data_IF_799480802857
#
_entry.id   IF_799480802857
#
_cell.length_a   1.000
_cell.length_b   1.000
_cell.length_c   1.000
_cell.angle_alpha   90.00
_cell.angle_beta   90.00
_cell.angle_gamma   90.00
#
_symmetry.space_group_name_H-M   'P 1'
#
loop_
_entity.id
_entity.type
_entity.pdbx_description
1 polymer ?
#
# COMPACT_ATOMS: atom_id res chain seq x y z
N UNK A 1 7.10 11.06 -19.86
CA UNK A 1 6.05 11.48 -18.52
C UNK A 1 7.30 12.59 -18.19
N UNK A 2 7.00 13.82 -17.86
CA UNK A 2 7.25 14.63 -16.88
C UNK A 2 7.03 14.97 -15.65
N UNK A 3 7.93 15.60 -14.33
CA UNK A 3 7.55 16.34 -13.66
C UNK A 3 8.01 17.66 -12.57
N UNK A 4 7.11 18.05 -12.21
CA UNK A 4 7.52 19.37 -11.16
C UNK A 4 7.81 19.27 -9.89
N UNK A 5 8.93 20.03 -9.48
CA UNK A 5 9.37 19.56 -7.68
C UNK A 5 9.88 20.87 -7.37
N UNK A 6 8.85 21.05 -6.32
CA UNK A 6 8.86 22.42 -5.36
C UNK A 6 9.89 21.78 -4.18
N UNK A 7 10.10 22.84 -3.55
CA UNK A 7 11.48 22.36 -2.48
C UNK A 7 12.44 21.91 -2.80
N UNK A 8 13.12 21.86 -4.49
CA UNK A 8 13.88 21.20 -4.85
C UNK A 8 15.43 21.34 -3.87
N UNK A 9 15.65 22.58 -3.16
CA UNK A 9 16.65 23.01 -2.22
C UNK A 9 16.50 22.62 -0.96
N UNK A 10 15.72 21.57 -0.42
CA UNK A 10 15.22 21.19 0.60
C UNK A 10 15.95 19.45 0.79
N UNK A 11 15.93 19.00 1.92
CA UNK A 11 16.33 17.93 2.14
C UNK A 11 15.88 16.52 1.36
N UNK A 12 14.43 16.40 1.22
CA UNK A 12 14.26 15.38 0.66
C UNK A 12 13.64 15.86 -0.75
N UNK A 13 13.32 16.99 -1.04
CA UNK A 13 13.17 17.83 -2.52
C UNK A 13 14.46 17.43 -3.43
N UNK A 14 15.87 17.92 -2.57
CA UNK A 14 17.15 17.39 -3.49
C UNK A 14 17.37 16.36 -3.76
N UNK A 15 16.78 15.49 -3.07
CA UNK A 15 17.09 13.97 -3.29
C UNK A 15 16.18 13.48 -4.37
N UNK A 16 14.76 14.10 -4.32
CA UNK A 16 13.69 13.78 -5.29
C UNK A 16 14.25 13.95 -6.40
N UNK A 17 14.91 15.36 -6.86
CA UNK A 17 15.79 16.13 -8.08
C UNK A 17 16.62 14.52 -8.57
N UNK A 18 17.66 14.52 -7.57
CA UNK A 18 18.52 13.72 -7.75
C UNK A 18 18.10 12.24 -8.57
N UNK A 19 17.00 11.33 -7.57
CA UNK A 19 16.43 10.20 -8.49
C UNK A 19 15.78 10.42 -8.99
N UNK A 20 14.66 11.19 -9.66
CA UNK A 20 13.75 11.38 -10.40
C UNK A 20 13.87 11.10 -11.92
N UNK A 21 15.38 11.63 -12.55
CA UNK A 21 15.86 10.98 -13.86
C UNK A 21 16.04 9.48 -13.74
N UNK A 22 15.64 8.65 -13.61
CA UNK A 22 15.25 7.17 -13.02
C UNK A 22 13.82 6.72 -13.56
N UNK A 23 12.88 7.48 -13.19
CA UNK A 23 11.76 7.42 -13.24
C UNK A 23 10.75 8.61 -14.28
N UNK A 24 11.15 9.76 -14.80
CA UNK A 24 10.94 10.71 -15.56
C UNK A 24 11.79 10.70 -16.67
N UNK A 25 10.49 11.56 -17.84
CA UNK A 25 11.80 11.66 -18.48
C UNK A 25 12.58 13.43 -18.85
N UNK A 26 11.43 13.92 -18.17
CA UNK A 26 12.37 15.39 -17.96
C UNK A 26 11.50 15.91 -16.49
N UNK A 27 12.24 16.93 -15.21
CA UNK A 27 12.10 17.26 -14.32
C UNK A 27 12.15 19.06 -14.56
N UNK A 28 11.22 19.67 -13.98
CA UNK A 28 11.20 20.87 -13.63
C UNK A 28 11.34 21.37 -12.26
N UNK A 29 11.40 22.04 -11.83
CA UNK A 29 12.01 22.71 -10.31
C UNK A 29 11.53 24.47 -10.61
N UNK A 30 10.99 24.71 -9.91
CA UNK A 30 10.99 26.05 -8.85
C UNK A 30 11.24 26.37 -7.87
N UNK A 31 12.37 27.32 -7.91
CA UNK A 31 12.99 27.68 -6.33
C UNK A 31 13.34 28.97 -6.27
N UNK A 32 13.65 29.40 -5.20
CA UNK A 32 14.09 31.06 -5.08
C UNK A 32 15.62 31.09 -4.92
N UNK A 33 16.45 30.06 -5.16
CA UNK A 33 17.37 30.07 -5.15
C UNK A 33 18.63 28.65 -6.03
N UNK A 34 19.04 29.29 -6.74
CA UNK A 34 19.75 27.79 -7.73
C UNK A 34 20.62 26.75 -6.88
N UNK A 35 19.53 25.80 -7.23
CA UNK A 35 19.88 24.29 -6.11
C UNK A 35 20.86 23.67 -6.99
N UNK A 36 22.29 23.26 -5.90
CA UNK A 36 23.22 22.55 -6.12
C UNK A 36 23.24 20.87 -6.64
N UNK A 37 22.65 21.45 -8.01
CA UNK A 37 22.29 19.83 -8.86
C UNK A 37 23.60 19.68 -9.87
N UNK A 38 24.74 20.77 -9.72
CA UNK A 38 25.41 21.41 -11.39
C UNK A 38 26.83 20.75 -11.52
N UNK A 39 26.11 19.17 -10.98
CA UNK A 39 27.12 18.46 -11.64
C UNK A 39 27.22 17.00 -12.07
N UNK A 40 25.68 17.41 -13.01
CA UNK A 40 25.84 15.93 -14.18
C UNK A 40 24.13 15.81 -14.46
N UNK A 41 23.33 16.73 -13.97
CA UNK A 41 21.69 16.42 -14.17
C UNK A 41 21.46 16.75 -15.70
N UNK A 42 21.13 15.85 -16.71
CA UNK A 42 21.10 16.56 -17.72
C UNK A 42 19.57 16.64 -18.06
N UNK A 43 18.66 16.15 -17.71
CA UNK A 43 17.01 16.28 -17.60
C UNK A 43 16.39 16.82 -16.66
N UNK A 44 16.74 18.36 -16.14
CA UNK A 44 16.43 18.98 -15.37
C UNK A 44 16.21 21.08 -15.77
N UNK A 45 15.06 20.86 -15.68
CA UNK A 45 14.71 22.54 -16.18
C UNK A 45 14.85 23.32 -15.17
N UNK A 46 15.43 23.97 -14.61
CA UNK A 46 15.89 24.74 -13.28
C UNK A 46 15.05 26.32 -13.40
N UNK A 47 14.27 26.31 -12.83
CA UNK A 47 13.12 28.18 -12.93
C UNK A 47 13.30 28.38 -11.59
N UNK A 48 14.06 30.04 -11.65
CA UNK A 48 14.39 30.46 -10.75
C UNK A 48 13.56 31.78 -10.46
N UNK A 49 13.24 32.33 -9.33
CA UNK A 49 11.85 32.95 -8.95
C UNK A 49 12.42 33.57 -7.62
N UNK A 50 12.87 34.29 -7.12
CA UNK A 50 12.51 34.72 -5.79
C UNK A 50 11.84 35.08 -5.09
N UNK A 51 10.59 35.93 -6.02
CA UNK A 51 9.28 35.72 -5.36
C UNK A 51 8.56 35.04 -5.91
N UNK A 52 7.94 34.30 -4.33
CA UNK A 52 7.17 33.32 -4.70
C UNK A 52 5.37 33.09 -4.90
N UNK A 53 4.81 34.90 -5.04
CA UNK A 53 3.96 35.08 -5.31
C UNK A 53 3.53 34.94 -7.37
N UNK A 54 4.59 34.37 -7.68
CA UNK A 54 4.42 34.13 -9.32
C UNK A 54 4.82 32.88 -9.48
N UNK A 55 4.66 31.68 -8.27
CA UNK A 55 5.22 30.44 -8.84
C UNK A 55 3.88 29.95 -9.35
N UNK A 56 2.68 30.09 -9.10
CA UNK A 56 1.03 29.32 -9.33
C UNK A 56 1.44 29.76 -11.43
N UNK A 57 1.71 31.24 -11.46
CA UNK A 57 1.86 31.03 -12.78
C UNK A 57 2.61 30.64 -13.43
N UNK A 58 3.73 29.89 -12.94
CA UNK A 58 4.76 29.56 -13.42
C UNK A 58 4.80 28.16 -13.87
N UNK A 59 3.63 27.57 -12.64
CA UNK A 59 3.00 26.34 -12.69
C UNK A 59 2.33 25.69 -14.13
N UNK A 60 1.54 26.90 -13.86
CA UNK A 60 0.32 26.66 -15.28
C UNK A 60 1.52 26.59 -16.64
N UNK A 61 2.44 27.83 -17.18
CA UNK A 61 3.07 27.88 -18.09
C UNK A 61 3.53 26.33 -18.30
N UNK A 62 4.32 25.74 -17.41
CA UNK A 62 4.91 24.56 -17.50
C UNK A 62 4.33 23.57 -17.85
N UNK A 63 2.85 23.39 -17.67
CA UNK A 63 1.90 22.67 -18.15
C UNK A 63 1.44 22.78 -19.41
N UNK A 64 1.35 23.97 -20.02
CA UNK A 64 1.06 24.41 -21.23
C UNK A 64 2.35 24.09 -22.35
N UNK A 65 3.59 24.31 -21.64
CA UNK A 65 4.58 23.98 -22.22
C UNK A 65 4.81 22.41 -22.74
N UNK A 66 4.77 21.64 -21.29
CA UNK A 66 4.65 20.49 -21.70
C UNK A 66 4.04 19.51 -20.75
N UNK A 67 2.30 19.41 -21.49
CA UNK A 67 1.16 18.62 -21.73
C UNK A 67 1.70 17.26 -21.03
N UNK A 68 2.64 16.52 -20.98
CA UNK A 68 3.18 15.39 -20.00
C UNK A 68 3.56 15.14 -19.05
N UNK A 69 3.87 16.84 -18.37
CA UNK A 69 4.27 16.79 -16.98
C UNK A 69 2.52 16.64 -16.45
N UNK A 70 2.65 15.25 -15.29
CA UNK A 70 1.20 15.09 -15.20
C UNK A 70 1.59 14.48 -13.51
N UNK A 71 2.73 14.40 -13.09
CA UNK A 71 3.14 14.67 -11.67
C UNK A 71 3.65 15.84 -10.99
N UNK A 72 2.80 16.23 -9.76
CA UNK A 72 3.46 17.26 -9.12
C UNK A 72 3.81 16.79 -7.65
N UNK A 73 5.45 16.65 -7.27
CA UNK A 73 5.70 16.68 -6.13
C UNK A 73 6.44 18.43 -5.32
N UNK A 74 5.38 17.78 -3.97
CA UNK A 74 6.06 19.07 -3.08
C UNK A 74 6.80 18.59 -1.89
N UNK A 75 7.92 19.05 -1.54
CA UNK A 75 8.99 18.82 -0.53
C UNK A 75 8.86 20.21 0.05
N UNK A 76 8.09 21.36 -0.14
CA UNK A 76 8.13 22.88 0.02
C UNK A 76 8.16 22.90 1.67
N UNK A 77 9.15 22.81 2.55
CA UNK A 77 8.87 23.45 3.85
C UNK A 77 9.70 24.65 4.41
N UNK A 78 9.72 25.17 5.48
CA UNK A 78 10.99 25.54 6.15
C UNK A 78 10.97 25.77 7.78
N UNK A 79 11.98 25.86 8.50
CA UNK A 79 11.92 25.72 10.18
C UNK A 79 11.30 27.34 10.81
N UNK A 80 10.53 27.02 12.02
CA UNK A 80 10.63 28.12 12.43
C UNK A 80 11.54 29.41 12.37
N UNK A 81 12.88 28.65 12.57
CA UNK A 81 13.85 29.82 13.06
C UNK A 81 14.31 30.49 11.42
N UNK A 82 14.01 29.23 10.71
CA UNK A 82 14.57 30.02 9.48
C UNK A 82 13.53 30.74 8.79
N UNK A 83 12.24 30.32 9.07
CA UNK A 83 11.10 31.60 8.80
C UNK A 83 10.54 32.72 9.46
N UNK A 84 11.42 32.73 10.69
CA UNK A 84 11.46 34.46 11.58
C UNK A 84 9.84 33.79 12.37
N UNK A 85 9.75 33.01 12.37
CA UNK A 85 8.21 32.79 13.51
C UNK A 85 7.16 31.79 12.68
N UNK A 86 6.36 31.24 13.30
CA UNK A 86 5.37 30.66 13.42
C UNK A 86 4.14 30.93 12.03
N UNK A 87 3.50 32.11 12.47
CA UNK A 87 3.17 33.04 11.15
C UNK A 87 3.72 32.76 9.94
N UNK A 88 5.14 33.14 9.85
CA UNK A 88 6.09 33.43 8.47
C UNK A 88 5.77 31.57 8.28
N UNK A 89 6.19 31.10 8.95
CA UNK A 89 6.69 29.25 8.84
C UNK A 89 5.24 28.89 8.36
N UNK A 90 4.14 29.27 8.14
CA UNK A 90 2.54 28.94 7.96
C UNK A 90 2.37 29.80 6.40
N UNK A 91 2.64 31.09 6.41
CA UNK A 91 2.51 31.12 4.58
C UNK A 91 3.71 30.49 4.07
N UNK A 92 4.41 29.52 4.29
CA UNK A 92 5.44 28.72 3.30
C UNK A 92 4.72 27.36 3.75
N UNK A 93 4.78 26.80 4.97
CA UNK A 93 4.74 25.19 4.97
C UNK A 93 3.07 25.02 4.33
N UNK A 94 1.87 26.00 4.61
CA UNK A 94 1.01 25.39 4.50
C UNK A 94 0.06 26.79 3.19
N UNK A 95 0.40 28.09 3.25
CA UNK A 95 -0.35 29.05 2.26
C UNK A 95 0.29 28.61 0.76
N UNK A 96 1.45 29.03 0.76
CA UNK A 96 1.84 29.00 -0.41
C UNK A 96 2.10 27.41 -0.91
N UNK A 97 2.17 26.21 -0.52
CA UNK A 97 2.28 24.81 -0.53
C UNK A 97 0.45 24.57 -1.40
N UNK A 98 -0.53 24.74 -0.59
CA UNK A 98 -1.41 25.31 -1.05
C UNK A 98 -1.80 25.74 -2.12
N UNK A 99 -1.24 27.14 -2.49
CA UNK A 99 -2.00 27.86 -3.77
C UNK A 99 -1.27 27.48 -4.74
N UNK A 100 -0.25 26.36 -4.71
CA UNK A 100 1.16 25.60 -6.08
C UNK A 100 -0.10 24.52 -5.97
N UNK A 101 -0.46 23.65 -5.33
CA UNK A 101 -1.35 22.72 -5.23
C UNK A 101 -2.55 22.98 -6.14
N UNK A 102 -3.51 23.82 -5.35
CA UNK A 102 -4.68 24.17 -6.52
C UNK A 102 -4.59 24.80 -7.85
N UNK A 103 -2.86 25.95 -7.96
CA UNK A 103 -2.35 25.96 -9.46
C UNK A 103 -2.34 24.60 -10.94
N UNK A 104 -1.52 23.54 -9.39
CA UNK A 104 -1.27 22.75 -10.30
C UNK A 104 -2.68 21.34 -10.77
N UNK A 105 -3.30 21.51 -9.66
CA UNK A 105 -4.86 20.79 -10.10
C UNK A 105 -5.76 21.98 -11.13
N UNK A 106 -5.34 23.14 -10.80
CA UNK A 106 -6.42 23.85 -11.98
C UNK A 106 -5.70 23.51 -13.57
N UNK A 107 -4.37 23.54 -13.35
CA UNK A 107 -3.86 23.20 -14.53
C UNK A 107 -3.91 21.97 -15.29
N UNK A 108 -4.87 20.68 -14.30
CA UNK A 108 -4.32 19.70 -15.01
C UNK A 108 -3.48 19.13 -14.74
N UNK A 109 -2.80 18.50 -13.25
CA UNK A 109 -1.98 17.79 -13.31
C UNK A 109 -2.63 16.74 -12.48
N UNK A 110 -2.50 15.31 -13.13
CA UNK A 110 -3.14 14.21 -12.52
C UNK A 110 -2.59 13.69 -10.91
N UNK A 111 -1.75 14.07 -10.58
CA UNK A 111 -0.80 13.34 -9.73
C UNK A 111 -0.32 14.80 -8.45
N UNK A 112 -0.63 14.45 -7.12
CA UNK A 112 -0.15 15.49 -6.12
C UNK A 112 0.88 14.50 -5.53
N UNK A 113 2.08 14.78 -5.32
CA UNK A 113 2.75 14.24 -4.02
C UNK A 113 3.34 14.92 -2.98
N UNK A 114 2.91 15.26 -1.96
CA UNK A 114 3.40 15.56 -0.55
C UNK A 114 4.51 15.47 0.24
N UNK A 115 5.43 15.52 1.02
CA UNK A 115 5.93 15.62 1.65
C UNK A 115 5.59 16.04 2.94
N UNK A 116 5.29 15.55 3.74
CA UNK A 116 4.85 15.74 5.06
C UNK A 116 4.84 15.66 6.75
N UNK A 117 4.81 15.05 7.34
CA UNK A 117 5.34 14.60 8.83
C UNK A 117 4.26 13.73 9.91
N UNK A 118 4.68 12.58 10.03
CA UNK A 118 4.64 11.53 10.85
C UNK A 118 3.52 12.15 11.96
N UNK A 119 3.52 12.84 12.27
CA UNK A 119 2.35 13.56 13.34
C UNK A 119 1.31 14.60 13.30
N UNK A 120 1.34 14.53 11.80
CA UNK A 120 0.11 15.64 10.97
C UNK A 120 -1.00 15.71 11.30
N UNK A 121 -1.74 16.44 11.81
CA UNK A 121 -3.22 16.25 12.34
C UNK A 121 -3.40 17.90 12.07
N UNK A 122 -4.40 18.13 11.81
CA UNK A 122 -5.34 19.46 11.76
C UNK A 122 -5.71 19.71 13.33
N UNK A 123 -5.99 18.79 14.36
CA UNK A 123 -6.38 18.81 15.65
C UNK A 123 -5.69 18.84 16.39
N UNK A 124 -4.30 19.11 15.94
CA UNK A 124 -3.29 18.98 17.11
C UNK A 124 -2.91 20.66 17.22
N UNK A 125 -2.29 20.34 19.16
CA UNK A 125 -2.13 21.66 19.51
C UNK A 125 -0.98 22.02 19.12
N UNK A 126 0.11 21.28 18.54
CA UNK A 126 1.34 21.87 17.81
C UNK A 126 1.28 22.27 17.00
N UNK A 127 2.01 23.84 16.23
CA UNK A 127 1.26 24.71 15.39
C UNK A 127 2.06 23.87 14.35
N UNK A 128 3.18 23.05 13.95
CA UNK A 128 3.88 22.48 13.28
C UNK A 128 3.02 21.35 12.36
N UNK A 129 3.07 20.69 13.70
CA UNK A 129 1.69 19.46 12.89
C UNK A 129 0.15 19.68 12.55
N UNK A 130 -0.05 21.08 13.43
CA UNK A 130 -1.37 21.62 12.98
C UNK A 130 -1.49 21.87 11.70
N UNK A 131 -0.43 22.80 11.44
CA UNK A 131 -0.16 23.50 9.65
C UNK A 131 0.05 21.83 8.93
N UNK A 132 0.73 21.53 8.77
CA UNK A 132 1.03 19.67 8.29
C UNK A 132 0.03 19.32 7.70
N UNK A 133 -1.17 19.44 8.87
CA UNK A 133 -3.02 18.51 8.65
C UNK A 133 -3.58 18.91 8.14
N UNK A 134 -3.61 20.64 8.35
CA UNK A 134 -4.55 21.34 7.64
C UNK A 134 -3.81 21.42 6.00
N UNK A 135 -2.78 21.19 5.81
CA UNK A 135 -2.35 21.23 4.01
C UNK A 135 -2.89 19.88 3.95
N UNK A 136 -2.48 18.80 4.54
CA UNK A 136 -3.33 17.53 3.81
C UNK A 136 -4.32 17.52 3.83
N UNK A 137 -5.51 17.65 4.64
CA UNK A 137 -6.82 18.13 4.16
C UNK A 137 -7.19 18.45 2.97
N UNK A 138 -6.75 19.85 3.06
CA UNK A 138 -6.91 20.86 2.05
C UNK A 138 -6.31 19.80 0.57
N UNK A 139 -5.45 19.38 0.63
CA UNK A 139 -5.31 19.19 -0.84
C UNK A 139 -5.66 17.56 -1.20
N UNK A 140 -6.21 17.09 0.11
CA UNK A 140 -6.94 15.61 -0.57
C UNK A 140 -8.60 16.13 -1.20
N UNK A 141 -8.82 17.53 -0.75
CA UNK A 141 -10.30 17.78 -0.87
C UNK A 141 -10.01 19.09 -2.43
N UNK A 142 -8.74 18.50 -2.74
CA UNK A 142 -8.68 19.48 -4.68
C UNK A 142 -8.97 18.23 -5.04
N UNK A 143 -9.07 17.04 -4.82
CA UNK A 143 -9.45 15.59 -5.08
C UNK A 143 -8.50 15.71 -6.72
N UNK A 144 -6.83 16.02 -6.38
CA UNK A 144 -6.12 15.32 -7.93
C UNK A 144 -6.53 13.64 -7.94
N UNK A 145 -6.64 13.06 -8.93
CA UNK A 145 -6.73 11.84 -9.56
C UNK A 145 -6.03 10.49 -8.77
N UNK A 146 -5.37 11.19 -8.48
CA UNK A 146 -4.61 10.83 -7.42
C UNK A 146 -3.77 11.76 -6.30
N UNK A 147 -3.66 11.79 -5.09
CA UNK A 147 -3.33 12.35 -4.03
C UNK A 147 -2.31 11.33 -3.19
N UNK A 148 -0.85 11.64 -3.09
CA UNK A 148 0.21 10.78 -2.19
C UNK A 148 0.47 11.62 -1.52
N UNK A 149 0.44 11.25 -0.04
CA UNK A 149 0.97 12.23 1.36
C UNK A 149 2.24 10.96 2.07
N UNK A 150 3.06 11.26 2.09
CA UNK A 150 4.35 10.96 2.68
C UNK A 150 4.64 11.29 4.10
N UNK A 151 4.24 10.89 5.06
CA UNK A 151 4.24 11.33 6.52
C UNK A 151 5.62 10.62 7.33
N UNK A 152 6.78 11.19 6.73
CA UNK A 152 7.90 10.65 7.61
C UNK A 152 7.97 11.03 8.81
N UNK A 153 9.09 10.24 9.99
CA UNK A 153 9.29 10.51 10.85
C UNK A 153 10.17 11.61 11.08
N UNK A 154 11.32 11.30 12.39
CA UNK A 154 12.28 12.07 12.14
C UNK A 154 13.25 12.30 11.02
N UNK A 155 13.08 13.54 10.21
CA UNK A 155 13.70 13.42 9.03
C UNK A 155 15.90 13.08 9.64
N UNK A 156 16.46 12.25 8.71
CA UNK A 156 18.01 12.37 8.65
C UNK A 156 18.63 12.90 7.60
N UNK A 157 20.00 13.24 7.44
CA UNK A 157 20.76 13.41 6.58
C UNK A 157 20.97 14.82 6.85
N UNK A 158 22.54 15.49 5.46
CA UNK A 158 22.67 16.68 6.40
C UNK A 158 21.98 17.81 5.51
N UNK A 159 22.12 18.80 5.89
CA UNK A 159 21.67 20.14 5.59
C UNK A 159 22.84 21.44 5.96
N UNK A 160 22.84 22.05 4.46
CA UNK A 160 23.67 23.18 4.45
C UNK A 160 23.43 24.28 5.43
N UNK A 161 22.14 24.05 6.09
CA UNK A 161 22.58 24.82 7.41
C UNK A 161 22.39 24.10 8.79
N UNK A 162 22.88 24.08 9.70
CA UNK A 162 22.94 23.75 11.07
C UNK A 162 21.66 23.96 12.18
N UNK A 163 20.64 23.48 12.44
CA UNK A 163 19.84 23.64 13.09
C UNK A 163 20.22 23.59 14.32
N UNK A 164 21.44 23.66 15.07
CA UNK A 164 21.78 24.10 16.50
C UNK A 164 22.14 22.72 16.87
N UNK A 165 22.83 22.88 18.33
CA UNK A 165 24.02 21.36 18.80
C UNK A 165 22.61 20.52 18.89
N UNK A 166 21.71 21.10 20.13
CA UNK A 166 20.28 19.84 20.19
C UNK A 166 19.85 19.19 19.23
N UNK A 167 19.20 20.00 18.35
CA UNK A 167 18.75 19.20 17.28
C UNK A 167 19.63 17.97 16.38
N UNK A 168 21.20 18.40 16.39
CA UNK A 168 22.06 17.36 15.49
C UNK A 168 22.15 16.26 16.73
N UNK A 169 22.16 16.63 17.93
CA UNK A 169 22.09 15.02 18.88
C UNK A 169 20.96 14.38 18.63
N UNK A 170 19.64 14.96 18.46
CA UNK A 170 18.47 14.02 18.79
C UNK A 170 18.74 13.44 17.13
N UNK A 171 19.07 13.89 16.17
CA UNK A 171 19.21 13.33 14.45
C UNK A 171 20.48 12.22 14.99
N UNK A 172 21.42 12.50 15.05
CA UNK A 172 22.60 11.59 15.69
C UNK A 172 22.04 10.37 16.72
N UNK A 173 21.00 10.66 17.59
CA UNK A 173 20.50 9.70 18.59
C UNK A 173 19.72 9.14 18.17
N UNK A 174 18.63 9.71 17.32
CA UNK A 174 17.49 8.96 16.20
C UNK A 174 18.08 7.83 15.31
N UNK A 175 19.35 8.58 14.33
CA UNK A 175 20.37 7.62 13.78
C UNK A 175 21.08 6.29 13.78
N UNK A 176 21.22 6.22 15.46
CA UNK A 176 21.35 4.46 15.88
C UNK A 176 20.17 3.87 15.82
N UNK A 177 19.12 4.63 15.73
CA UNK A 177 17.73 3.85 16.06
C UNK A 177 17.30 3.05 14.71
N UNK A 178 17.94 3.93 13.35
CA UNK A 178 17.16 3.67 12.27
C UNK A 178 17.13 2.07 11.75
N UNK A 179 16.31 1.97 11.37
CA UNK A 179 16.14 0.25 10.86
C UNK A 179 16.22 -0.88 11.57
N UNK A 180 16.16 -0.15 13.06
CA UNK A 180 15.75 -1.34 14.63
C UNK A 180 14.72 -1.17 14.43
N UNK A 181 13.86 -2.20 15.67
CA UNK A 181 12.75 -2.23 15.74
C UNK A 181 12.35 -1.85 16.67
N UNK A 182 13.30 -0.78 17.21
CA UNK A 182 13.44 0.27 18.37
C UNK A 182 13.29 1.43 17.84
N UNK A 183 13.15 1.83 16.83
CA UNK A 183 13.22 2.93 15.48
C UNK A 183 11.69 3.89 15.95
N UNK A 184 10.63 3.15 15.86
CA UNK A 184 8.79 3.40 16.28
C UNK A 184 9.27 4.10 17.78
N UNK A 185 9.99 3.78 18.62
CA UNK A 185 10.12 4.74 20.36
C UNK A 185 10.72 5.83 20.11
N UNK A 186 11.53 6.23 18.59
CA UNK A 186 12.34 7.45 18.59
C UNK A 186 11.98 7.82 17.30
N UNK A 187 10.56 7.67 17.13
CA UNK A 187 9.54 8.67 16.29
C UNK A 187 10.30 8.44 14.78
N UNK A 188 10.53 7.31 14.25
CA UNK A 188 10.80 6.58 13.12
C UNK A 188 11.34 7.28 12.07
N UNK A 189 12.67 7.37 12.48
CA UNK A 189 13.74 8.22 11.95
C UNK A 189 13.58 7.44 10.68
N UNK A 190 13.97 8.49 9.73
CA UNK A 190 14.36 8.19 8.60
C UNK A 190 15.19 8.96 7.26
N UNK A 191 15.76 9.03 6.18
CA UNK A 191 16.82 9.43 5.62
C UNK A 191 15.98 10.24 4.97
N UNK A 192 16.27 11.69 4.54
CA UNK A 192 15.26 11.96 3.18
C UNK A 192 15.97 11.58 2.30
N UNK A 193 16.73 10.71 1.60
CA UNK A 193 16.53 10.13 0.34
C UNK A 193 15.80 8.75 0.55
N UNK A 194 15.48 8.11 1.41
CA UNK A 194 14.76 7.04 1.19
C UNK A 194 13.40 7.42 1.20
N UNK A 195 12.96 8.76 1.91
CA UNK A 195 11.53 9.48 1.79
C UNK A 195 11.97 9.80 0.61
N UNK A 196 12.46 10.28 -0.41
CA UNK A 196 12.66 10.73 -1.64
C UNK A 196 12.27 9.55 -2.61
N UNK A 197 12.76 8.60 -2.52
CA UNK A 197 12.94 7.32 -3.24
C UNK A 197 11.67 6.48 -3.01
N UNK A 198 11.15 6.60 -1.89
CA UNK A 198 9.63 6.05 -1.40
C UNK A 198 8.39 7.11 -2.09
N UNK A 199 8.93 8.62 -2.19
CA UNK A 199 7.74 9.33 -2.93
C UNK A 199 7.42 8.46 -4.80
N UNK A 200 8.83 8.82 -5.28
CA UNK A 200 9.00 8.13 -6.68
C UNK A 200 8.46 7.04 -7.20
N UNK A 201 8.61 6.45 -5.93
CA UNK A 201 8.92 4.68 -6.29
C UNK A 201 7.02 4.99 -6.34
N UNK A 202 6.13 5.51 -5.02
CA UNK A 202 5.22 5.75 -4.81
C UNK A 202 4.43 6.14 -6.37
N UNK A 203 4.85 7.08 -6.36
CA UNK A 203 4.20 8.23 -7.70
C UNK A 203 4.48 7.24 -9.14
N UNK A 204 5.41 5.85 -9.00
CA UNK A 204 5.59 5.09 -10.16
C UNK A 204 4.40 4.24 -9.96
N UNK A 205 3.57 3.62 -8.65
CA UNK A 205 2.90 2.77 -8.47
C UNK A 205 1.47 2.74 -9.43
N UNK A 206 1.31 2.51 -10.18
CA UNK A 206 -0.27 2.62 -11.27
C UNK A 206 -1.15 1.47 -10.00
N UNK A 207 -1.42 2.11 -9.71
CA UNK A 207 -2.61 1.09 -8.87
C UNK A 207 -3.85 0.82 -10.05
N UNK A 208 -3.71 -0.83 -10.05
CA UNK A 208 -5.16 -0.90 -10.88
C UNK A 208 -6.13 -0.37 -10.30
N UNK A 209 -6.87 -0.17 -11.33
CA UNK A 209 -7.68 0.53 -11.26
C UNK A 209 -9.28 0.39 -10.50
N UNK A 210 -9.70 -0.69 -10.42
CA UNK A 210 -10.44 -1.75 -9.58
C UNK A 210 -10.42 -2.99 -9.40
N UNK A 211 -11.05 -3.28 -8.07
CA UNK A 211 -10.67 -4.79 -7.67
C UNK A 211 -12.32 -5.36 -7.37
N UNK A 212 -12.51 -6.85 -7.05
CA UNK A 212 -13.43 -7.45 -6.56
C UNK A 212 -12.72 -8.59 -5.81
N UNK A 213 -12.75 -8.55 -4.63
CA UNK A 213 -12.08 -9.11 -3.37
C UNK A 213 -13.42 -10.11 -2.71
N UNK A 214 -13.92 -10.73 -3.31
CA UNK A 214 -14.83 -12.01 -2.42
C UNK A 214 -14.34 -12.78 -1.86
N UNK A 215 -14.58 -13.26 -0.09
CA UNK A 215 -14.75 -13.62 0.89
C UNK A 215 -14.27 -13.29 2.47
N UNK A 216 -14.70 -12.62 2.75
CA UNK A 216 -14.77 -11.93 4.46
C UNK A 216 -14.74 -12.99 5.44
N UNK A 217 -15.52 -14.11 5.55
CA UNK A 217 -15.40 -14.90 6.48
C UNK A 217 -14.94 -15.82 7.22
N UNK A 218 -13.54 -16.00 6.49
CA UNK A 218 -12.30 -16.65 6.72
C UNK A 218 -11.13 -16.00 7.41
N UNK A 219 -10.20 -16.45 8.11
CA UNK A 219 -9.51 -15.33 8.48
C UNK A 219 -8.70 -14.60 7.86
N UNK A 220 -8.01 -15.35 6.67
CA UNK A 220 -7.06 -14.44 5.43
C UNK A 220 -8.10 -13.90 4.95
N UNK A 221 -9.49 -13.95 4.49
CA UNK A 221 -10.16 -13.47 3.68
C UNK A 221 -10.99 -12.37 3.78
N UNK A 222 -11.31 -12.23 5.02
CA UNK A 222 -11.83 -11.10 6.25
C UNK A 222 -10.15 -9.66 6.16
N UNK A 223 -9.15 -10.09 6.45
CA UNK A 223 -7.63 -9.49 6.27
C UNK A 223 -7.59 -8.82 4.81
N UNK A 224 -7.47 -9.91 4.33
CA UNK A 224 -7.61 -9.36 2.39
C UNK A 224 -8.60 -8.36 2.60
N UNK A 225 -9.81 -8.38 2.66
CA UNK A 225 -10.79 -7.21 2.86
C UNK A 225 -10.43 -5.90 3.44
N UNK A 226 -10.37 -6.04 4.43
CA UNK A 226 -9.89 -4.73 5.52
C UNK A 226 -8.67 -4.29 4.67
N UNK A 227 -7.40 -4.67 3.93
CA UNK A 227 -6.54 -3.71 3.59
C UNK A 227 -6.25 -3.74 2.51
N UNK A 228 -7.31 -4.12 1.64
CA UNK A 228 -7.99 -3.87 -0.24
C UNK A 228 -8.01 -2.27 -0.57
N UNK A 229 -8.49 -1.70 0.77
CA UNK A 229 -8.72 -0.30 0.34
C UNK A 229 -7.16 0.30 -0.38
N UNK A 230 -6.13 -0.09 0.73
CA UNK A 230 -5.01 0.03 0.19
C UNK A 230 -4.21 0.28 -1.37
N UNK A 231 -5.04 -0.59 -1.65
CA UNK A 231 -3.98 -1.50 -3.08
C UNK A 231 -5.20 -1.65 -4.12
N UNK A 232 -6.57 -0.97 -3.68
CA UNK A 232 -7.58 -0.70 -5.15
C UNK A 232 -8.35 0.11 -4.21
N UNK A 233 -9.26 0.76 -5.49
CA UNK A 233 -10.17 1.98 -5.32
C UNK A 233 -11.59 1.78 -4.83
N UNK A 234 -12.03 -0.07 -5.39
CA UNK A 234 -12.76 -0.58 -4.90
C UNK A 234 -13.09 -2.00 -5.05
N UNK A 235 -13.25 -2.33 -3.65
CA UNK A 235 -13.67 -3.78 -3.68
C UNK A 235 -14.91 -4.37 -2.98
N UNK A 236 -15.39 -5.25 -3.52
CA UNK A 236 -16.83 -5.94 -3.33
C UNK A 236 -16.50 -7.65 -2.04
N UNK A 237 -17.07 -7.51 -1.35
CA UNK A 237 -17.04 -9.02 -0.22
C UNK A 237 -18.64 -9.60 -0.36
N UNK A 238 -18.27 -10.89 -1.37
CA UNK A 238 -19.87 -11.50 -0.75
C UNK A 238 -19.71 -12.56 0.73
N UNK A 239 -20.95 -12.12 1.49
CA UNK A 239 -20.37 -12.88 2.73
C UNK A 239 -21.69 -13.24 3.68
N UNK A 240 -22.21 -13.50 4.50
CA UNK A 240 -23.36 -13.91 5.17
C UNK A 240 -23.49 -12.75 6.87
N UNK A 241 -22.17 -12.32 6.83
CA UNK A 241 -22.62 -11.17 7.66
C UNK A 241 -21.71 -10.20 7.01
N UNK A 242 -21.88 -8.94 7.46
CA UNK A 242 -20.83 -7.32 7.15
C UNK A 242 -20.34 -7.79 7.80
N UNK A 243 -18.77 -7.25 7.68
CA UNK A 243 -17.64 -6.53 8.84
C UNK A 243 -17.83 -5.17 8.93
N UNK A 244 -18.03 -5.01 10.30
CA UNK A 244 -17.47 -4.00 10.82
C UNK A 244 -17.13 -2.93 10.06
N UNK A 245 -15.99 -3.24 9.74
CA UNK A 245 -14.80 -2.04 9.12
C UNK A 245 -15.78 -1.52 7.69
N UNK A 246 -16.43 -2.61 7.11
CA UNK A 246 -17.28 -2.44 5.92
C UNK A 246 -18.11 -1.26 5.74
N UNK A 247 -18.57 -1.16 6.97
CA UNK A 247 -20.06 0.32 6.92
C UNK A 247 -19.08 1.60 7.05
N UNK A 248 -18.53 1.74 6.99
CA UNK A 248 -17.41 3.46 7.47
C UNK A 248 -16.15 3.03 6.30
N UNK A 249 -16.74 2.70 5.23
CA UNK A 249 -15.74 2.65 3.86
C UNK A 249 -16.17 2.79 2.71
N UNK A 250 -16.52 3.81 1.66
CA UNK A 250 -17.00 3.86 0.67
C UNK A 250 -16.61 3.12 -0.44
N UNK A 251 -14.64 2.84 -0.12
CA UNK A 251 -14.36 1.39 -1.29
C UNK A 251 -14.70 0.04 -0.89
N UNK A 252 -15.69 -0.03 -0.31
CA UNK A 252 -15.98 -1.53 0.59
C UNK A 252 -17.11 -1.45 0.14
N UNK A 253 -17.92 -2.63 0.09
CA UNK A 253 -19.22 -2.99 -0.76
C UNK A 253 -19.05 -4.37 -0.16
N UNK A 254 -20.76 -4.37 1.00
CA UNK A 254 -20.72 -6.08 1.17
C UNK A 254 -21.94 -6.15 0.54
N UNK A 255 -21.79 -7.57 -0.18
CA UNK A 255 -23.05 -7.98 -0.99
C UNK A 255 -23.46 -9.29 0.18
N UNK A 256 -24.66 -8.84 1.08
CA UNK A 256 -25.12 -9.83 2.02
C UNK A 256 -25.62 -10.90 1.39
N UNK A 257 -25.43 -12.22 1.63
CA UNK A 257 -26.26 -13.34 1.11
C UNK A 257 -25.62 -14.81 2.30
N UNK A 258 -26.88 -15.05 3.08
CA UNK A 258 -27.03 -16.54 3.66
C UNK A 258 -26.44 -17.46 2.83
N UNK A 259 -27.32 -17.59 1.44
CA UNK A 259 -26.92 -18.95 0.99
C UNK A 259 -26.01 -18.84 -0.17
N UNK A 260 -24.80 -19.91 -0.33
CA UNK A 260 -23.84 -19.67 -0.79
C UNK A 260 -23.98 -20.12 -2.24
N UNK A 261 -25.39 -21.18 -2.29
CA UNK A 261 -25.58 -21.55 -3.63
C UNK A 261 -25.54 -20.42 -4.71
N UNK A 262 -26.10 -19.42 -4.33
CA UNK A 262 -26.35 -18.12 -5.30
C UNK A 262 -25.01 -17.39 -5.71
N UNK A 263 -24.12 -17.42 -4.71
CA UNK A 263 -23.02 -16.73 -4.78
C UNK A 263 -22.27 -16.75 -6.03
N UNK A 264 -21.90 -17.62 -7.00
CA UNK A 264 -21.76 -17.59 -8.18
C UNK A 264 -22.32 -16.89 -9.40
N UNK A 265 -23.91 -16.59 -8.88
CA UNK A 265 -24.62 -15.64 -10.08
C UNK A 265 -24.26 -14.06 -9.14
N UNK A 266 -24.07 -14.08 -7.83
CA UNK A 266 -23.06 -13.15 -7.48
C UNK A 266 -22.16 -12.29 -8.16
N UNK A 267 -21.16 -13.26 -8.53
CA UNK A 267 -19.89 -13.44 -8.84
C UNK A 267 -20.13 -12.59 -10.17
N UNK A 268 -21.22 -13.00 -11.15
CA UNK A 268 -21.28 -12.28 -12.66
C UNK A 268 -22.23 -11.31 -12.53
N UNK A 269 -22.95 -10.79 -11.35
CA UNK A 269 -23.54 -9.70 -11.14
C UNK A 269 -22.59 -8.41 -10.98
N UNK A 270 -21.54 -8.90 -10.24
CA UNK A 270 -20.62 -8.08 -9.66
C UNK A 270 -19.98 -7.59 -10.90
N UNK A 271 -19.31 -8.59 -11.90
CA UNK A 271 -18.82 -8.16 -13.16
C UNK A 271 -19.70 -7.58 -14.48
N UNK A 272 -20.78 -7.94 -14.18
CA UNK A 272 -21.63 -7.05 -14.54
C UNK A 272 -21.80 -5.54 -14.45
N UNK A 273 -21.86 -5.49 -13.30
CA UNK A 273 -21.90 -3.64 -12.61
C UNK A 273 -20.58 -2.84 -12.98
N UNK A 274 -19.73 -3.79 -12.35
CA UNK A 274 -18.25 -3.44 -12.90
C UNK A 274 -17.60 -4.11 -13.73
N UNK A 275 -17.47 -3.93 -14.92
CA UNK A 275 -16.74 -4.66 -16.09
C UNK A 275 -15.14 -3.87 -15.83
N UNK A 276 -14.45 -3.32 -15.50
CA UNK A 276 -13.33 -2.73 -14.90
C UNK A 276 -12.52 -3.91 -13.68
N UNK A 277 -13.70 -4.40 -13.21
CA UNK A 277 -13.03 -5.47 -12.14
C UNK A 277 -11.89 -7.04 -12.54
N UNK A 278 -11.08 -6.82 -12.12
CA UNK A 278 -10.23 -7.85 -13.16
C UNK A 278 -9.69 -9.02 -12.27
N UNK A 279 -9.33 -8.75 -11.36
CA UNK A 279 -8.92 -9.93 -10.12
C UNK A 279 -9.76 -10.40 -9.21
N UNK A 280 -9.93 -11.44 -9.26
CA UNK A 280 -10.83 -12.49 -7.87
C UNK A 280 -9.63 -12.95 -7.23
N UNK A 281 -10.16 -12.87 -5.53
CA UNK A 281 -9.25 -13.69 -4.55
C UNK A 281 -10.52 -14.42 -4.03
N UNK A 282 -9.31 -15.33 -3.41
CA UNK A 282 -10.33 -17.04 -3.03
C UNK A 282 -9.49 -17.15 -1.40
N UNK A 283 -10.66 -16.68 -0.69
CA UNK A 283 -9.59 -16.67 0.56
C UNK A 283 -10.56 -17.75 1.87
N UNK A 284 -11.79 -18.53 1.39
CA UNK A 284 -12.64 -19.35 1.52
C UNK A 284 -11.80 -20.43 2.47
N UNK A 285 -11.98 -20.66 3.92
CA UNK A 285 -11.53 -21.72 4.67
C UNK A 285 -12.18 -22.61 5.56
N UNK A 286 -12.97 -23.35 5.79
CA UNK A 286 -13.77 -23.50 7.15
C UNK A 286 -12.59 -24.78 7.59
N UNK A 287 -12.90 -25.34 8.92
CA UNK A 287 -12.24 -26.29 9.78
C UNK A 287 -13.28 -27.33 9.56
N UNK A 288 -12.50 -28.64 9.88
CA UNK A 288 -13.31 -30.04 10.05
C UNK A 288 -14.17 -29.70 11.63
N UNK A 289 -13.80 -29.02 12.61
CA UNK A 289 -14.83 -28.70 13.66
C UNK A 289 -16.20 -27.98 13.38
N UNK A 290 -15.79 -26.72 12.44
CA UNK A 290 -16.81 -26.17 12.41
C UNK A 290 -17.60 -26.27 11.55
N UNK A 291 -17.41 -26.88 10.28
CA UNK A 291 -17.77 -27.97 9.14
C UNK A 291 -18.92 -28.48 9.59
N UNK A 292 -18.63 -29.72 10.48
CA UNK A 292 -19.25 -30.79 10.95
C UNK A 292 -18.87 -31.78 10.75
N UNK A 293 -17.47 -32.12 9.97
CA UNK A 293 -16.79 -33.42 9.13
C UNK A 293 -15.93 -33.09 7.93
N UNK A 294 -15.46 -33.84 7.30
CA UNK A 294 -14.67 -33.33 5.98
C UNK A 294 -15.42 -33.67 4.99
N UNK A 295 -16.44 -34.05 4.88
CA UNK A 295 -17.34 -34.29 3.43
C UNK A 295 -18.18 -32.77 4.09
N UNK A 296 -18.51 -32.50 4.32
CA UNK A 296 -19.02 -31.09 4.55
C UNK A 296 -17.61 -29.72 4.81
N UNK A 297 -16.56 -29.79 5.19
CA UNK A 297 -15.32 -29.24 4.75
C UNK A 297 -15.02 -29.26 3.28
N UNK A 298 -15.12 -30.50 2.83
CA UNK A 298 -14.65 -30.50 1.17
C UNK A 298 -15.44 -29.50 -0.01
N UNK A 299 -17.22 -30.00 0.74
CA UNK A 299 -18.43 -29.07 -0.62
C UNK A 299 -17.82 -27.62 -0.08
N UNK A 300 -17.08 -27.11 1.00
CA UNK A 300 -16.64 -25.37 1.35
C UNK A 300 -15.79 -25.17 0.74
N UNK A 301 -14.63 -25.80 1.06
CA UNK A 301 -13.29 -25.38 0.58
C UNK A 301 -12.50 -25.86 -1.04
N UNK A 302 -13.33 -27.10 -1.31
CA UNK A 302 -13.02 -27.27 -2.74
C UNK A 302 -14.38 -27.08 -3.46
N UNK A 303 -15.57 -27.56 -3.47
CA UNK A 303 -16.25 -27.46 -4.41
C UNK A 303 -16.50 -26.27 -4.47
N UNK A 304 -17.19 -25.13 -3.48
CA UNK A 304 -17.90 -24.18 -3.45
C UNK A 304 -16.64 -22.89 -4.15
N UNK A 305 -15.68 -23.16 -3.22
CA UNK A 305 -14.13 -22.26 -4.46
C UNK A 305 -13.93 -22.43 -5.43
N UNK A 306 -14.23 -24.22 -6.10
CA UNK A 306 -13.82 -24.08 -7.55
C UNK A 306 -14.95 -23.75 -8.35
N UNK A 307 -16.10 -23.67 -7.91
CA UNK A 307 -17.71 -23.25 -8.81
C UNK A 307 -17.63 -21.94 -8.85
N UNK A 308 -16.82 -20.79 -7.71
CA UNK A 308 -16.58 -19.61 -7.77
C UNK A 308 -15.52 -19.10 -8.72
N UNK A 309 -14.53 -19.40 -8.58
CA UNK A 309 -13.38 -19.83 -9.90
C UNK A 309 -13.86 -19.83 -10.99
N UNK A 310 -14.63 -20.90 -11.19
CA UNK A 310 -15.27 -21.29 -12.80
C UNK A 310 -15.79 -20.06 -13.00
N UNK A 311 -17.35 -19.60 -11.71
CA UNK A 311 -18.31 -18.30 -12.65
C UNK A 311 -16.72 -17.00 -12.57
N UNK A 312 -16.12 -16.80 -11.93
CA UNK A 312 -14.67 -15.87 -11.92
C UNK A 312 -14.62 -15.78 -13.41
N UNK A 313 -13.72 -16.78 -13.96
CA UNK A 313 -13.33 -17.19 -15.20
C UNK A 313 -14.28 -17.05 -16.43
N UNK A 314 -15.72 -17.17 -16.22
CA UNK A 314 -16.95 -17.29 -17.13
C UNK A 314 -17.14 -15.97 -17.64
N UNK A 315 -17.27 -15.12 -16.18
CA UNK A 315 -17.11 -13.35 -16.17
C UNK A 315 -16.15 -12.75 -16.34
N UNK A 316 -15.05 -13.36 -17.15
CA UNK A 316 -13.66 -12.63 -17.86
C UNK A 316 -13.24 -11.71 -16.77
N UNK A 317 -12.82 -12.19 -15.35
CA UNK A 317 -12.13 -11.80 -14.41
C UNK A 317 -10.77 -12.32 -15.32
N UNK A 318 -9.74 -11.63 -15.08
CA UNK A 318 -8.25 -12.15 -15.87
C UNK A 318 -7.23 -12.42 -14.70
N UNK A 319 -7.61 -12.42 -13.66
CA UNK A 319 -6.43 -12.46 -12.54
C UNK A 319 -7.05 -13.33 -11.39
N UNK A 320 -6.37 -14.52 -11.11
CA UNK A 320 -7.02 -15.17 -9.66
C UNK A 320 -5.66 -15.37 -8.84
N UNK A 321 -6.13 -15.25 -7.25
CA UNK A 321 -5.48 -14.99 -6.19
C UNK A 321 -6.07 -16.50 -5.36
N UNK A 322 -5.19 -17.55 -4.79
CA UNK A 322 -5.89 -18.51 -3.91
C UNK A 322 -5.24 -18.71 -3.20
N UNK A 323 -5.79 -18.54 -1.35
CA UNK A 323 -5.35 -18.80 -0.66
C UNK A 323 -5.29 -20.59 -0.29
N UNK A 324 -4.35 -20.92 -0.31
CA UNK A 324 -3.77 -22.57 -0.34
C UNK A 324 -3.20 -22.70 1.15
N UNK A 325 -2.11 -23.71 1.11
CA UNK A 325 -1.66 -24.45 2.42
C UNK A 325 -0.43 -24.72 2.12
N UNK A 326 0.57 -24.72 3.03
CA UNK A 326 2.06 -25.26 2.81
C UNK A 326 1.72 -26.93 2.66
N UNK A 327 2.39 -27.77 1.90
CA UNK A 327 2.19 -28.82 1.18
C UNK A 327 0.76 -29.54 0.56
N UNK A 328 -0.11 -28.77 0.04
CA UNK A 328 -0.79 -28.77 -0.47
C UNK A 328 -0.38 -29.79 -2.04
N UNK A 329 -1.06 -31.05 -2.32
CA UNK A 329 -0.61 -31.86 -3.01
C UNK A 329 -2.05 -32.85 -3.52
N UNK A 330 -2.37 -32.74 -4.75
CA UNK A 330 -3.94 -33.86 -4.87
C UNK A 330 -3.42 -35.42 -4.69
N UNK A 331 -2.26 -35.68 -4.25
CA UNK A 331 -1.69 -37.25 -4.19
C UNK A 331 -2.10 -37.44 -2.87
N UNK A 332 -1.85 -36.80 -2.04
CA UNK A 332 -1.79 -36.55 -0.51
C UNK A 332 -2.82 -37.64 0.27
N UNK A 333 -2.17 -38.43 0.80
CA UNK A 333 -3.21 -39.41 2.24
C UNK A 333 -3.37 -38.37 2.69
N UNK A 334 -3.22 -37.36 3.55
CA UNK A 334 -4.47 -36.53 4.25
C UNK A 334 -4.89 -35.67 3.69
N UNK A 335 -6.65 -35.92 3.69
CA UNK A 335 -7.61 -35.71 3.37
C UNK A 335 -7.54 -33.90 3.43
N UNK A 336 -7.23 -32.94 4.00
CA UNK A 336 -7.06 -31.74 4.12
C UNK A 336 -5.50 -31.10 2.50
N UNK A 337 -4.66 -31.49 2.93
CA UNK A 337 -3.60 -31.24 1.78
C UNK A 337 -4.19 -31.62 0.55
N UNK A 338 -4.55 -33.19 0.22
CA UNK A 338 -5.49 -33.64 -0.83
C UNK A 338 -6.48 -32.82 -1.38
N UNK A 339 -7.67 -32.08 -0.74
CA UNK A 339 -8.23 -31.10 -0.60
C UNK A 339 -8.11 -30.13 -1.41
N UNK A 340 -7.00 -28.96 -0.64
CA UNK A 340 -6.14 -28.27 -1.25
C UNK A 340 -5.14 -28.71 -2.73
N UNK A 341 -5.08 -29.47 -2.71
CA UNK A 341 -4.06 -29.90 -3.59
C UNK A 341 -5.27 -30.04 -5.03
N UNK A 342 -6.23 -30.76 -4.80
CA UNK A 342 -7.40 -31.01 -5.89
C UNK A 342 -7.61 -29.26 -6.49
N UNK A 343 -7.97 -28.43 -5.55
CA UNK A 343 -8.57 -27.31 -5.61
C UNK A 343 -7.17 -26.92 -6.67
N UNK A 344 -6.11 -26.41 -6.03
CA UNK A 344 -5.45 -25.74 -6.82
C UNK A 344 -5.04 -26.46 -8.41
N UNK A 345 -4.61 -27.68 -8.47
CA UNK A 345 -4.85 -28.21 -9.94
C UNK A 345 -5.99 -27.91 -10.70
N UNK A 346 -7.41 -27.79 -9.94
CA UNK A 346 -8.45 -27.29 -11.05
C UNK A 346 -8.42 -25.76 -11.37
N UNK A 347 -8.47 -25.59 -10.23
CA UNK A 347 -7.75 -23.30 -10.20
C UNK A 347 -6.61 -23.54 -11.27
N UNK A 348 -5.79 -24.37 -11.29
CA UNK A 348 -4.47 -23.83 -12.89
C UNK A 348 -5.17 -24.40 -13.80
N UNK A 349 -5.87 -25.55 -13.88
CA UNK A 349 -6.72 -25.51 -15.39
C UNK A 349 -7.84 -24.83 -15.55
N UNK A 350 -8.00 -23.42 -14.81
CA UNK A 350 -8.68 -22.65 -15.79
C UNK A 350 -8.52 -21.52 -16.47
N UNK A 351 -7.23 -21.49 -16.28
CA UNK A 351 -6.29 -21.05 -17.35
C UNK A 351 -6.40 -19.27 -17.47
N UNK A 352 -6.66 -18.54 -16.06
CA UNK A 352 -6.65 -17.29 -16.09
C UNK A 352 -5.27 -16.81 -16.54
N UNK A 353 -5.70 -15.33 -16.85
CA UNK A 353 -4.11 -14.77 -17.46
C UNK A 353 -3.31 -14.44 -16.10
N UNK A 354 -3.55 -14.52 -15.51
CA UNK A 354 -2.80 -14.74 -14.27
C UNK A 354 -3.00 -15.25 -13.12
N UNK A 355 -2.50 -16.58 -12.40
CA UNK A 355 -3.01 -17.39 -11.62
C UNK A 355 -1.75 -17.70 -10.45
N UNK A 356 -2.26 -16.38 -8.83
CA UNK A 356 -1.58 -16.16 -7.69
C UNK A 356 -1.91 -17.60 -6.89
N UNK A 357 -0.80 -18.60 -6.05
CA UNK A 357 -1.15 -19.77 -5.18
C UNK A 357 -0.27 -18.93 -4.32
N UNK A 358 -1.03 -18.69 -3.04
CA UNK A 358 0.20 -18.34 -1.97
C UNK A 358 -0.34 -19.91 -0.76
N UNK A 359 0.54 -20.62 -0.08
CA UNK A 359 0.60 -21.82 0.20
C UNK A 359 1.37 -21.33 1.98
N UNK A 360 0.78 -20.85 2.53
CA UNK A 360 0.99 -19.85 3.89
C UNK A 360 1.19 -21.70 4.52
N UNK A 361 2.29 -21.18 5.75
CA UNK A 361 2.43 -22.29 6.80
C UNK A 361 1.12 -21.93 7.55
N UNK A 362 1.79 -22.70 9.16
CA UNK A 362 0.74 -22.49 10.16
C UNK A 362 0.24 -21.07 10.51
N UNK A 363 -1.07 -20.75 10.17
CA UNK A 363 -1.64 -19.73 10.34
C UNK A 363 -1.45 -19.19 12.04
N UNK A 364 -0.91 -18.38 12.30
CA UNK A 364 -1.18 -17.45 13.52
C UNK A 364 -2.12 -16.38 13.91
N UNK A 365 -2.59 -16.28 15.41
CA UNK A 365 -3.32 -15.12 15.56
C UNK A 365 -4.73 -15.73 16.29
N UNK A 366 -5.52 -15.03 16.67
CA UNK A 366 -6.40 -15.24 18.09
C UNK A 366 -7.72 -15.87 17.06
N UNK A 367 -7.93 -16.45 16.87
CA UNK A 367 -9.52 -17.11 16.30
C UNK A 367 -10.32 -16.83 17.41
N UNK A 368 -11.05 -16.05 17.35
CA UNK A 368 -12.56 -15.90 18.88
C UNK A 368 -12.94 -17.25 19.58
N UNK A 369 -12.72 -18.37 18.98
CA UNK A 369 -13.44 -19.55 19.42
C UNK A 369 -12.76 -20.93 19.53
N UNK A 370 -11.62 -21.17 19.73
CA UNK A 370 -10.94 -22.10 19.58
C UNK A 370 -9.90 -21.85 20.93
N UNK A 371 -10.35 -22.08 22.25
CA UNK A 371 -9.53 -21.82 23.77
C UNK A 371 -8.87 -23.51 24.10
N UNK A 372 -8.56 -24.47 23.11
CA UNK A 372 -7.81 -25.40 23.13
C UNK A 372 -6.06 -25.58 23.84
N UNK A 373 -5.71 -25.87 25.12
CA UNK A 373 -4.98 -26.02 25.79
C UNK A 373 -3.66 -25.96 25.09
N UNK A 374 -3.32 -27.73 24.26
CA UNK A 374 -2.58 -27.61 23.38
C UNK A 374 -2.35 -26.36 21.74
N UNK A 375 -3.55 -26.32 21.44
CA UNK A 375 -3.18 -24.74 20.31
C UNK A 375 -2.92 -24.29 20.54
N UNK A 376 -2.74 -23.81 22.10
CA UNK A 376 -2.25 -22.87 22.45
C UNK A 376 -1.06 -22.62 22.82
N UNK A 377 -0.54 -23.95 23.36
CA UNK A 377 0.99 -24.14 23.01
C UNK A 377 1.57 -24.45 22.22
N UNK A 378 0.98 -24.82 20.67
CA UNK A 378 1.85 -24.89 19.55
C UNK A 378 1.57 -23.49 18.77
N UNK A 379 0.69 -22.56 19.00
CA UNK A 379 0.37 -20.85 18.92
C UNK A 379 1.36 -20.33 19.31
N UNK A 380 1.88 -20.66 20.84
CA UNK A 380 3.32 -19.67 21.30
C UNK A 380 4.77 -20.40 21.04
N UNK A 381 4.39 -22.06 20.99
CA UNK A 381 6.13 -22.16 20.30
C UNK A 381 5.94 -21.32 18.57
N UNK A 382 5.21 -21.97 18.13
CA UNK A 382 5.37 -20.86 16.48
C UNK A 382 5.66 -19.52 16.55
N UNK A 383 4.86 -18.41 17.47
CA UNK A 383 5.52 -17.46 17.61
C UNK A 383 6.46 -16.68 18.25
N UNK A 384 7.22 -18.09 18.69
CA UNK A 384 8.47 -17.87 19.11
C UNK A 384 9.41 -18.09 18.15
N UNK A 385 9.41 -19.27 17.66
CA UNK A 385 10.40 -19.72 16.18
C UNK A 385 9.84 -18.49 15.17
N UNK A 386 8.34 -18.05 14.87
CA UNK A 386 8.05 -17.09 13.91
C UNK A 386 9.35 -15.62 13.88
N UNK A 387 9.92 -15.59 12.71
CA UNK A 387 11.29 -14.79 11.87
C UNK A 387 12.43 -15.07 12.44
N UNK A 388 12.65 -16.13 13.09
CA UNK A 388 13.77 -17.18 13.24
C UNK A 388 14.48 -18.11 11.92
N UNK A 389 15.72 -18.45 11.83
CA UNK A 389 16.31 -19.15 10.76
C UNK A 389 15.50 -20.76 10.58
N UNK A 390 14.67 -20.95 12.54
CA UNK A 390 14.14 -22.06 12.55
C UNK A 390 12.74 -21.99 12.28
N UNK A 391 12.19 -20.72 12.15
CA UNK A 391 10.81 -20.95 11.23
C UNK A 391 10.50 -22.16 10.40
N UNK A 392 11.50 -22.45 9.56
CA UNK A 392 11.88 -23.35 8.26
C UNK A 392 10.65 -24.61 8.60
N UNK A 393 11.53 -24.89 10.16
CA UNK A 393 11.13 -26.29 10.42
C UNK A 393 10.04 -26.62 11.67
N UNK A 394 9.17 -25.49 11.34
CA UNK A 394 7.93 -25.31 11.93
C UNK A 394 6.98 -25.13 11.14
N UNK A 395 7.16 -25.33 9.84
CA UNK A 395 5.96 -25.12 8.40
C UNK A 395 6.05 -23.96 8.18
N UNK A 396 7.29 -22.81 9.04
CA UNK A 396 7.09 -21.55 8.49
C UNK A 396 5.76 -20.81 8.90
N UNK A 397 5.79 -20.56 10.26
CA UNK A 397 4.33 -20.04 10.63
C UNK A 397 4.35 -18.47 10.37
N UNK A 398 2.96 -18.24 10.30
CA UNK A 398 2.79 -16.72 9.58
C UNK A 398 1.69 -16.09 10.35
N UNK A 399 1.48 -14.99 10.39
CA UNK A 399 -0.03 -14.35 10.69
C UNK A 399 -0.62 -14.19 9.62
N UNK A 400 -2.08 -14.41 10.09
CA UNK A 400 -3.36 -14.29 8.73
C UNK A 400 -3.40 -13.02 8.35
N UNK A 401 -2.70 -11.65 8.80
CA UNK A 401 -2.63 -10.64 8.29
C UNK A 401 -1.47 -10.30 7.15
N UNK A 402 -0.69 -10.97 7.32
CA UNK A 402 0.52 -11.15 6.72
C UNK A 402 0.73 -11.72 5.26
N UNK A 403 -0.36 -13.21 5.31
CA UNK A 403 -0.74 -13.50 3.99
C UNK A 403 -1.37 -13.00 3.69
N UNK A 404 -2.51 -12.17 4.08
CA UNK A 404 -3.24 -11.35 3.18
C UNK A 404 -2.65 -10.24 3.06
N UNK A 405 -1.47 -9.66 3.17
CA UNK A 405 -0.67 -8.20 2.80
C UNK A 405 -0.03 -8.86 1.37
N UNK A 406 0.60 -10.12 1.97
CA UNK A 406 1.34 -10.50 0.75
C UNK A 406 0.34 -11.24 -0.57
N UNK A 407 -1.18 -11.50 -0.12
CA UNK A 407 -1.87 -11.35 -1.69
C UNK A 407 -1.93 -10.36 -2.17
N UNK A 408 -2.56 -9.45 -1.19
CA UNK A 408 -2.54 -8.05 -1.67
C UNK A 408 -1.28 -7.54 -2.73
N UNK A 409 -0.08 -7.76 -2.34
CA UNK A 409 1.27 -7.14 -2.89
C UNK A 409 1.08 -7.93 -4.26
N UNK A 410 1.28 -9.52 -4.30
CA UNK A 410 1.76 -10.03 -5.24
C UNK A 410 0.52 -10.03 -6.18
N UNK A 411 -0.73 -9.67 -6.04
CA UNK A 411 -1.56 -9.17 -7.18
C UNK A 411 -1.38 -7.93 -7.93
N UNK A 412 -0.23 -6.64 -7.19
CA UNK A 412 -0.36 -5.64 -7.97
C UNK A 412 1.19 -5.78 -8.70
N UNK A 413 1.88 -7.01 -8.78
CA UNK A 413 2.72 -7.22 -9.20
C UNK A 413 2.78 -7.75 -10.65
N UNK A 414 3.81 -7.57 -11.80
CA UNK A 414 3.47 -8.03 -12.72
C UNK A 414 4.32 -8.98 -13.09
N UNK A 415 3.87 -10.87 -13.05
CA UNK A 415 4.80 -11.96 -12.54
C UNK A 415 4.96 -12.46 -14.32
N UNK A 416 5.87 -12.86 -14.45
CA UNK A 416 6.80 -13.19 -15.69
C UNK A 416 5.74 -14.60 -16.31
N UNK A 417 5.64 -15.13 -15.76
CA UNK A 417 4.67 -16.93 -15.39
C UNK A 417 2.96 -16.19 -15.10
N UNK A 418 2.27 -17.17 -15.92
CA UNK A 418 1.41 -16.97 -16.17
C UNK A 418 0.31 -17.80 -14.40
N UNK A 419 1.48 -18.82 -14.06
CA UNK A 419 1.04 -19.39 -12.50
C UNK A 419 2.17 -19.09 -11.48
N UNK A 420 1.93 -18.23 -10.69
CA UNK A 420 3.08 -17.85 -9.21
C UNK A 420 2.50 -18.56 -8.44
N UNK A 421 3.05 -19.59 -7.90
CA UNK A 421 2.99 -20.64 -6.63
C UNK A 421 4.39 -19.81 -5.41
N UNK A 422 3.41 -19.43 -4.29
CA UNK A 422 4.34 -18.57 -3.05
C UNK A 422 4.68 -19.92 -1.79
N UNK A 423 5.79 -20.33 -1.62
CA UNK A 423 6.02 -21.22 -0.42
C UNK A 423 5.91 -20.50 0.83
N UNK A 424 5.51 -20.82 2.15
CA UNK A 424 5.12 -20.28 3.21
C UNK A 424 6.67 -19.40 3.51
N UNK A 425 7.50 -19.32 2.99
CA UNK A 425 8.79 -18.54 3.31
C UNK A 425 8.76 -17.49 2.20
N UNK A 426 8.28 -17.64 1.04
CA UNK A 426 8.11 -16.82 0.28
C UNK A 426 6.79 -15.39 0.32
N UNK A 427 5.68 -16.31 1.20
CA UNK A 427 4.73 -15.62 1.52
C UNK A 427 5.27 -14.88 2.35
N UNK A 428 6.27 -15.19 3.72
CA UNK A 428 6.88 -14.01 4.72
C UNK A 428 7.76 -13.12 4.10
N UNK A 429 8.29 -13.52 2.82
CA UNK A 429 8.78 -12.45 2.09
C UNK A 429 8.04 -11.46 1.91
N UNK A 430 7.19 -11.64 0.99
CA UNK A 430 6.26 -11.35 0.34
C UNK A 430 5.52 -10.26 0.90
N UNK A 431 5.23 -10.49 1.91
CA UNK A 431 4.44 -9.88 3.45
C UNK A 431 4.79 -8.69 3.91
N UNK A 432 6.58 -8.22 3.53
CA UNK A 432 7.39 -7.54 4.22
C UNK A 432 8.28 -6.71 2.85
N UNK A 433 8.19 -6.95 1.80
CA UNK A 433 8.36 -6.05 1.07
C UNK A 433 7.67 -5.19 0.73
#
# INVERSE_FOLDING_TARGET
MSTVVIGATGLCGNFIVKHAPEYYSHIYTISRSQPDFTNGITKVTAIFDSDSSNWSQKVKEIKEQDSQCTTFFSGLGTTRAKAGGIANQRKIDLDLNLELAKAAKEAGFSKYVLISSGAASASSRFPYMKMKGELEDAVIALGFDETIILRPGVLLGERKEDKGFLNNLVVKVAGLFHDTRFAKYVFSPIYGEEVAIAALKTAQKTHDKKVTIIEATGLCGNLIVKHAPEYFNKAYTISRSEPDFVKDNAQLEAILDSDSTTWTDKVKQIKKQDPECSTFFSGLGSTRAKSGGIESQRKIDLHLNLSLAKAAKEAGFTKYVLISSVGANAGSPFPYLKMKGELERDVIALDFEETIILRPGALLGDRKEDKGFLNNLGAKIGSMAYGTRFASYLMSPVYGEEVALAALKESQKKHDKKVTILSGNEVNKAAKA
#
